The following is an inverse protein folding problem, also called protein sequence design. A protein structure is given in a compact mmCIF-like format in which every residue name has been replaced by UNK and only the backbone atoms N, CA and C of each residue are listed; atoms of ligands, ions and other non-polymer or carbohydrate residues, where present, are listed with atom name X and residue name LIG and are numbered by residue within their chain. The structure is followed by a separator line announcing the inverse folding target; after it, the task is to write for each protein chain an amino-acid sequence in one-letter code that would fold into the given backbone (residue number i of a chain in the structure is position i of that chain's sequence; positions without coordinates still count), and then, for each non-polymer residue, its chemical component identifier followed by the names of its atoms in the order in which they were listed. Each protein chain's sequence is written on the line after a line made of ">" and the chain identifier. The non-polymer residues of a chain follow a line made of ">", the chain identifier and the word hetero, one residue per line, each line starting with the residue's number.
data_IF_384125014567
#
_entry.id   IF_384125014567
#
_cell.length_a   1.000
_cell.length_b   1.000
_cell.length_c   1.000
_cell.angle_alpha   90.00
_cell.angle_beta   90.00
_cell.angle_gamma   90.00
#
_symmetry.space_group_name_H-M   'P 1'
#
loop_
_entity.id
_entity.type
_entity.pdbx_description
1 polymer ?
#
# COMPACT_ATOMS: atom_id res chain seq x y z
N UNK A 1 -12.01 -20.68 18.87
CA UNK A 1 -11.37 -19.67 18.54
C UNK A 1 -12.26 -18.53 18.66
N UNK A 2 -12.06 -17.80 19.54
CA UNK A 2 -12.07 -16.21 20.03
C UNK A 2 -12.48 -15.31 18.71
N UNK A 3 -13.08 -15.14 17.94
CA UNK A 3 -13.81 -14.40 17.29
C UNK A 3 -13.41 -12.79 17.23
N UNK A 4 -11.61 -12.91 16.64
CA UNK A 4 -11.48 -11.19 17.05
C UNK A 4 -12.71 -10.20 16.65
N UNK A 5 -12.80 -9.61 17.86
CA UNK A 5 -14.41 -8.60 17.81
C UNK A 5 -13.08 -7.56 16.63
N UNK A 6 -13.65 -7.27 15.29
CA UNK A 6 -13.00 -6.63 14.32
C UNK A 6 -13.38 -5.16 14.93
N UNK A 7 -12.38 -3.97 15.25
CA UNK A 7 -12.41 -3.21 15.59
C UNK A 7 -12.67 -2.21 14.16
N UNK A 8 -13.99 -1.64 13.99
CA UNK A 8 -14.43 -1.31 13.06
C UNK A 8 -13.89 0.34 13.17
N UNK A 9 -14.00 1.32 12.40
CA UNK A 9 -13.72 2.82 13.01
C UNK A 9 -15.06 3.17 13.60
N UNK A 10 -16.38 2.67 13.88
CA UNK A 10 -17.10 2.86 15.17
C UNK A 10 -17.11 2.43 16.14
N UNK A 11 -15.86 1.40 16.42
CA UNK A 11 -15.81 0.95 17.77
C UNK A 11 -14.45 2.23 18.26
N UNK A 12 -13.55 2.68 17.77
CA UNK A 12 -13.60 4.02 18.33
C UNK A 12 -14.37 5.00 18.89
N UNK A 13 -14.61 5.32 20.02
CA UNK A 13 -15.48 6.01 20.94
C UNK A 13 -15.93 7.61 20.20
N UNK A 14 -17.16 7.54 19.18
CA UNK A 14 -17.97 9.10 19.62
C UNK A 14 -17.20 9.85 18.41
N UNK A 15 -16.22 9.43 17.54
CA UNK A 15 -15.41 10.08 16.49
C UNK A 15 -15.47 9.60 14.74
N UNK A 16 -16.24 10.25 13.98
CA UNK A 16 -16.71 9.55 12.82
C UNK A 16 -15.25 9.97 11.84
N UNK A 17 -14.73 8.97 12.25
CA UNK A 17 -13.21 8.76 11.36
C UNK A 17 -12.88 8.87 10.49
N UNK A 18 -14.07 7.83 9.40
CA UNK A 18 -13.89 8.46 7.85
C UNK A 18 -14.33 9.53 7.71
N UNK A 19 -15.33 10.15 8.12
CA UNK A 19 -15.31 11.74 7.86
C UNK A 19 -14.34 12.47 8.12
N UNK A 20 -14.01 12.35 9.16
CA UNK A 20 -12.49 13.33 9.36
C UNK A 20 -11.46 12.67 8.60
N UNK A 21 -11.10 11.26 8.22
CA UNK A 21 -10.24 10.93 6.88
C UNK A 21 -10.73 11.92 5.88
N UNK A 22 -12.14 11.63 5.54
CA UNK A 22 -12.27 12.08 4.47
C UNK A 22 -12.05 13.86 4.38
N UNK A 23 -12.60 14.46 5.53
CA UNK A 23 -12.53 15.86 5.41
C UNK A 23 -10.55 16.09 4.66
N UNK A 24 -9.44 15.44 5.88
CA UNK A 24 -8.45 15.57 5.85
C UNK A 24 -7.70 15.53 4.47
N UNK A 25 -8.36 14.64 3.39
CA UNK A 25 -8.13 14.35 2.20
C UNK A 25 -8.25 15.72 1.25
N UNK A 26 -9.35 16.15 1.64
CA UNK A 26 -9.99 17.76 1.39
C UNK A 26 -8.57 18.47 1.24
N UNK A 27 -8.60 18.74 2.05
CA UNK A 27 -8.17 19.81 2.86
C UNK A 27 -6.64 19.46 2.72
N UNK A 28 -6.01 18.55 2.57
CA UNK A 28 -4.32 18.17 2.20
C UNK A 28 -3.68 17.93 0.86
N UNK A 29 -4.80 18.23 0.00
CA UNK A 29 -4.57 17.72 -1.71
C UNK A 29 -3.13 17.88 -2.08
N UNK A 30 -2.94 19.48 -1.58
CA UNK A 30 -1.58 19.64 -2.32
C UNK A 30 -0.59 18.88 -1.70
N UNK A 31 -0.81 18.85 -0.88
CA UNK A 31 0.44 17.48 0.24
C UNK A 31 0.30 16.12 -0.50
N UNK A 32 -1.31 15.82 -0.60
CA UNK A 32 -0.72 14.17 -1.39
C UNK A 32 -0.45 14.32 -3.10
N UNK A 33 -0.77 15.66 -3.98
CA UNK A 33 0.05 16.08 -5.00
C UNK A 33 1.83 15.46 -5.01
N UNK A 34 2.03 15.66 -4.27
CA UNK A 34 3.58 15.55 -3.62
C UNK A 34 3.78 14.42 -3.39
N UNK A 35 3.24 13.71 -2.34
CA UNK A 35 3.26 12.16 -1.52
C UNK A 35 2.32 11.36 -1.60
N UNK A 36 2.02 10.62 -2.48
CA UNK A 36 1.55 9.57 -3.21
C UNK A 36 1.83 8.19 -1.88
N UNK A 37 2.77 8.28 -1.31
CA UNK A 37 2.83 7.54 -0.59
C UNK A 37 1.80 7.13 0.93
N UNK A 38 1.56 8.83 0.99
CA UNK A 38 0.53 9.03 1.74
C UNK A 38 -0.59 8.60 1.71
N UNK A 39 -1.23 9.26 0.60
CA UNK A 39 -2.39 8.96 -0.10
C UNK A 39 -2.44 7.44 -0.61
N UNK A 40 -1.97 6.71 -0.93
CA UNK A 40 -1.93 5.18 -1.07
C UNK A 40 -2.96 5.28 0.61
N UNK A 41 -2.60 5.42 1.82
CA UNK A 41 -2.58 4.83 2.91
C UNK A 41 -3.96 5.36 2.89
N UNK A 42 -4.61 6.59 2.56
CA UNK A 42 -5.91 7.13 2.81
C UNK A 42 -6.91 5.95 1.70
N UNK A 43 -6.26 5.82 0.90
CA UNK A 43 -7.22 5.23 0.00
C UNK A 43 -7.56 3.86 0.66
N UNK A 44 -6.60 3.09 0.70
CA UNK A 44 -6.37 1.81 1.61
C UNK A 44 -7.33 1.64 2.41
N UNK A 45 -7.21 2.86 3.83
CA UNK A 45 -8.55 3.12 5.13
C UNK A 45 -9.77 3.46 4.34
N UNK A 46 -10.21 3.88 3.46
CA UNK A 46 -11.44 4.20 3.23
C UNK A 46 -11.93 3.33 2.10
N UNK A 47 -11.00 2.50 1.67
CA UNK A 47 -11.78 0.95 0.71
C UNK A 47 -11.95 0.19 2.17
N UNK A 48 -11.32 0.04 2.92
CA UNK A 48 -11.67 -0.99 4.02
C UNK A 48 -12.44 -0.79 4.55
N UNK A 49 -13.08 0.56 4.32
CA UNK A 49 -14.27 0.71 5.07
C UNK A 49 -15.51 0.68 4.45
N UNK A 50 -15.27 0.21 2.89
CA UNK A 50 -16.39 0.55 1.67
C UNK A 50 -17.08 2.11 1.68
N UNK A 51 -16.04 2.89 1.71
CA UNK A 51 -15.93 4.69 1.75
C UNK A 51 -15.73 5.24 0.48
N UNK A 52 -16.31 5.92 -0.41
CA UNK A 52 -15.71 6.39 -1.48
C UNK A 52 -14.01 7.24 -1.54
N UNK A 53 -13.26 6.55 -2.66
CA UNK A 53 -12.32 7.84 -2.69
C UNK A 53 -12.30 8.40 -3.84
N UNK A 54 -12.72 9.80 -3.82
CA UNK A 54 -12.90 10.65 -5.35
C UNK A 54 -11.65 10.74 -6.23
N UNK A 55 -12.30 10.60 -7.54
CA UNK A 55 -11.91 10.35 -8.74
C UNK A 55 -10.62 11.23 -8.55
N UNK A 56 -10.76 12.99 -8.04
CA UNK A 56 -9.67 13.14 -8.41
C UNK A 56 -8.57 12.81 -7.74
N UNK A 57 -8.74 12.27 -6.51
CA UNK A 57 -7.27 11.86 -5.52
C UNK A 57 -7.05 10.39 -6.48
N UNK A 58 -7.84 9.47 -6.81
CA UNK A 58 -7.72 8.41 -7.77
C UNK A 58 -6.41 8.93 -8.77
N UNK A 59 -7.08 9.97 -9.99
CA UNK A 59 -5.95 10.48 -10.83
C UNK A 59 -4.79 10.65 -10.10
N UNK A 60 -4.55 11.55 -8.85
CA UNK A 60 -3.37 11.92 -8.05
C UNK A 60 -2.41 10.78 -7.49
N UNK A 61 -3.43 9.55 -7.25
CA UNK A 61 -2.44 8.48 -7.35
C UNK A 61 -2.16 7.80 -7.77
N UNK A 62 -2.83 7.67 -9.08
CA UNK A 62 -2.52 7.08 -10.58
C UNK A 62 -1.66 7.33 -11.46
N UNK A 63 -1.24 8.97 -11.27
CA UNK A 63 -0.66 9.98 -12.22
C UNK A 63 0.78 9.49 -12.54
N UNK A 64 1.60 9.66 -12.93
CA UNK A 64 3.15 9.62 -13.51
C UNK A 64 3.19 7.97 -13.30
N UNK A 65 3.05 7.18 -13.75
CA UNK A 65 3.13 5.57 -13.58
C UNK A 65 4.49 5.31 -13.59
N UNK A 66 5.48 4.53 -13.14
CA UNK A 66 6.93 4.15 -13.12
C UNK A 66 7.53 5.34 -12.54
N UNK A 67 6.95 6.20 -11.74
CA UNK A 67 7.64 6.98 -11.56
C UNK A 67 7.09 7.31 -9.72
N UNK A 68 8.20 7.16 -9.11
CA UNK A 68 7.96 7.19 -7.61
C UNK A 68 8.86 7.77 -6.63
N UNK A 69 8.28 8.60 -5.98
CA UNK A 69 9.70 9.74 -5.00
C UNK A 69 10.12 8.92 -4.01
N UNK A 70 9.38 8.09 -3.36
CA UNK A 70 10.13 7.31 -2.30
C UNK A 70 9.85 5.85 -2.98
N UNK A 71 10.45 6.00 -4.11
CA UNK A 71 11.23 4.79 -4.54
C UNK A 71 10.14 3.35 -4.54
N UNK A 72 10.35 2.29 -3.97
CA UNK A 72 9.91 0.86 -3.56
C UNK A 72 8.64 0.88 -2.69
N UNK A 73 9.06 1.91 -1.97
CA UNK A 73 7.83 1.89 -0.46
C UNK A 73 6.47 2.43 -1.06
N UNK A 74 6.59 3.76 -1.81
CA UNK A 74 5.38 4.17 -2.40
C UNK A 74 5.06 3.26 -3.48
N UNK A 75 5.63 3.06 -4.65
CA UNK A 75 4.82 1.81 -5.52
C UNK A 75 4.59 0.81 -4.96
N UNK A 76 5.10 0.13 -3.19
CA UNK A 76 4.56 -0.79 -3.01
C UNK A 76 2.96 -0.54 -2.72
N UNK A 77 2.89 1.09 -1.60
CA UNK A 77 1.51 1.36 -1.04
C UNK A 77 0.93 1.66 -2.41
N UNK A 78 1.08 2.05 -3.36
CA UNK A 78 0.38 2.25 -4.49
C UNK A 78 -0.39 0.91 -4.97
N UNK A 79 0.51 -0.05 -5.39
CA UNK A 79 -0.06 -1.38 -5.44
C UNK A 79 -0.61 -1.99 -4.63
N UNK A 80 -0.65 -2.03 -3.50
CA UNK A 80 -1.91 -1.97 -2.42
C UNK A 80 -3.24 -1.57 -2.22
N UNK A 81 -3.01 -0.35 -2.61
CA UNK A 81 -4.52 0.75 -2.90
C UNK A 81 -5.22 0.92 -3.74
N UNK A 82 -4.55 0.66 -4.71
CA UNK A 82 -5.09 0.46 -6.37
C UNK A 82 -5.78 -0.94 -6.61
N UNK A 83 -5.35 -1.83 -6.03
CA UNK A 83 -5.67 -3.33 -5.82
C UNK A 83 -6.90 -3.36 -4.99
N UNK A 84 -6.84 -2.56 -4.04
CA UNK A 84 -8.21 -2.79 -3.11
C UNK A 84 -9.45 -1.61 -3.54
N UNK A 85 -9.10 -0.46 -4.37
CA UNK A 85 -9.99 0.32 -4.89
C UNK A 85 -10.65 -0.39 -6.03
N UNK A 86 -9.98 -1.47 -6.88
CA UNK A 86 -10.20 -2.30 -8.32
C UNK A 86 -10.76 -1.29 -9.21
N UNK A 87 -10.82 0.23 -8.96
CA UNK A 87 -10.84 0.75 -10.69
C UNK A 87 -9.92 0.62 -11.91
N UNK A 88 -11.20 0.80 -13.23
CA UNK A 88 -10.02 0.81 -14.44
C UNK A 88 -8.91 1.85 -14.41
N UNK A 89 -9.28 2.97 -13.54
CA UNK A 89 -7.30 3.88 -13.21
C UNK A 89 -6.91 3.38 -12.78
N UNK A 90 -7.29 2.91 -11.63
CA UNK A 90 -6.15 1.43 -10.90
C UNK A 90 -5.62 0.34 -11.27
N UNK A 91 -6.29 0.11 -12.12
CA UNK A 91 -5.87 -1.50 -12.69
C UNK A 91 -4.21 -1.56 -13.23
N UNK A 92 -4.17 -0.27 -14.06
CA UNK A 92 -3.09 0.05 -15.30
C UNK A 92 -2.28 0.71 -14.44
N UNK A 93 -2.30 1.78 -13.25
CA UNK A 93 -1.67 1.77 -12.18
C UNK A 93 -0.67 1.07 -11.21
N UNK A 94 -1.35 0.18 -11.02
CA UNK A 94 -1.20 -1.20 -10.02
C UNK A 94 0.07 -2.27 -11.00
N UNK A 95 -0.22 -2.24 -11.80
CA UNK A 95 0.73 -3.36 -12.93
C UNK A 95 1.92 -2.82 -13.13
N UNK A 96 1.97 -0.89 -13.18
CA UNK A 96 3.91 -0.67 -13.58
C UNK A 96 4.02 -1.05 -12.05
N UNK A 97 3.22 -0.11 -11.09
CA UNK A 97 4.00 -0.51 -9.90
C UNK A 97 4.06 -1.70 -9.23
N UNK A 98 3.39 -2.90 -9.29
CA UNK A 98 4.06 -3.87 -8.79
C UNK A 98 5.42 -4.54 -9.88
N UNK A 99 5.73 -4.13 -10.75
CA UNK A 99 6.58 -4.11 -11.87
C UNK A 99 7.79 -3.60 -11.61
N UNK A 100 7.68 -2.47 -10.99
CA UNK A 100 8.90 -1.50 -10.32
C UNK A 100 8.87 -1.91 -8.94
N UNK A 101 8.24 -2.74 -7.99
CA UNK A 101 8.76 -3.03 -6.90
C UNK A 101 9.27 -4.49 -7.30
N UNK A 102 8.75 -5.30 -7.94
CA UNK A 102 9.53 -6.21 -8.87
C UNK A 102 10.57 -6.19 -9.02
N UNK A 103 10.86 -5.09 -9.74
CA UNK A 103 12.56 -5.12 -10.54
C UNK A 103 13.10 -4.63 -9.32
N UNK A 104 12.91 -4.01 -8.51
CA UNK A 104 13.80 -2.91 -7.50
C UNK A 104 13.87 -3.47 -5.90
N UNK A 105 12.97 -4.64 -5.78
CA UNK A 105 13.05 -5.67 -4.46
C UNK A 105 14.04 -6.44 -4.52
N UNK A 106 15.03 -6.35 -3.95
CA UNK A 106 16.45 -6.39 -3.79
C UNK A 106 16.86 -7.06 -2.07
N UNK A 107 17.67 -7.95 -2.13
CA UNK A 107 17.88 -7.98 -0.63
C UNK A 107 18.54 -7.15 0.25
N UNK A 108 19.39 -6.73 -0.41
CA UNK A 108 20.15 -5.06 0.41
C UNK A 108 19.43 -3.98 1.08
N UNK A 109 18.07 -3.84 0.34
CA UNK A 109 17.29 -3.41 1.22
C UNK A 109 17.00 -3.22 2.53
N UNK A 110 16.56 -1.94 3.50
CA UNK A 110 16.34 -2.61 4.55
C UNK A 110 14.97 -2.68 4.77
N UNK A 111 15.13 -3.68 6.16
CA UNK A 111 13.94 -4.39 6.53
C UNK A 111 12.75 -4.02 6.25
N UNK A 112 12.23 -2.89 6.55
CA UNK A 112 10.79 -2.08 6.48
C UNK A 112 10.46 -1.75 4.98
N UNK A 113 10.95 -1.44 4.30
CA UNK A 113 11.26 -1.74 2.55
C UNK A 113 11.34 -3.19 1.37
N UNK A 114 12.06 -3.92 2.70
CA UNK A 114 11.21 -5.61 2.17
C UNK A 114 10.22 -5.64 2.64
N UNK A 115 9.74 -5.45 3.83
CA UNK A 115 8.44 -6.13 4.35
C UNK A 115 7.09 -5.56 3.47
N UNK A 116 7.19 -4.43 3.24
CA UNK A 116 6.37 -3.68 2.31
C UNK A 116 6.32 -3.70 0.77
N UNK A 117 7.41 -3.89 0.26
CA UNK A 117 7.72 -4.46 -0.79
C UNK A 117 7.18 -6.16 -1.14
N UNK A 118 7.64 -6.64 -0.15
CA UNK A 118 6.82 -8.03 -0.03
C UNK A 118 5.17 -8.53 0.23
N UNK A 119 4.92 -7.87 0.59
CA UNK A 119 2.94 -7.28 1.09
C UNK A 119 2.30 -6.86 -0.26
N UNK A 120 3.01 -6.20 -1.06
CA UNK A 120 2.17 -5.50 -2.61
C UNK A 120 2.61 -6.51 -3.62
N UNK A 121 3.60 -7.62 -3.95
CA UNK A 121 3.78 -8.63 -4.12
C UNK A 121 2.77 -10.21 -3.95
N UNK A 122 2.41 -9.83 -2.65
CA UNK A 122 1.94 -11.00 -2.16
C UNK A 122 0.38 -10.28 -2.36
N UNK A 123 -0.24 -9.49 -2.50
CA UNK A 123 -1.54 -8.78 -2.33
C UNK A 123 -1.67 -9.08 -3.91
N UNK A 124 -0.79 -8.96 -5.17
CA UNK A 124 -1.08 -9.22 -6.45
C UNK A 124 -1.62 -11.19 -6.82
N UNK A 125 -1.63 -11.53 -5.84
CA UNK A 125 -1.64 -13.14 -6.06
C UNK A 125 -1.06 -13.92 -7.10
N UNK A 126 0.21 -13.15 -7.77
CA UNK A 126 0.64 -14.08 -9.35
C UNK A 126 1.79 -14.61 -8.38
N UNK A 127 2.05 -16.17 -8.81
CA UNK A 127 2.73 -17.27 -8.65
C UNK A 127 4.03 -17.19 -9.30
N UNK A 128 4.23 -15.79 -9.83
CA UNK A 128 5.60 -15.47 -10.79
C UNK A 128 6.48 -15.13 -9.50
N UNK A 129 6.05 -13.99 -8.51
CA UNK A 129 6.84 -13.58 -7.03
C UNK A 129 6.73 -14.22 -6.08
N UNK A 130 6.43 -15.49 -6.49
CA UNK A 130 6.64 -16.33 -5.21
C UNK A 130 8.17 -16.37 -4.72
N UNK A 131 9.21 -16.70 -6.05
CA UNK A 131 10.49 -16.65 -5.73
C UNK A 131 11.31 -15.60 -4.91
N UNK A 132 10.76 -14.31 -5.16
CA UNK A 132 11.44 -13.16 -5.18
C UNK A 132 10.88 -12.89 -3.18
N UNK A 133 9.42 -13.38 -3.21
CA UNK A 133 8.62 -13.25 -1.38
C UNK A 133 9.45 -14.01 -0.81
N UNK A 134 9.61 -15.15 -1.32
CA UNK A 134 10.86 -15.90 -0.31
C UNK A 134 11.98 -15.57 0.04
N UNK A 135 12.67 -14.67 -1.29
CA UNK A 135 13.98 -14.37 -0.90
C UNK A 135 13.87 -13.19 -0.01
N UNK A 136 13.29 -11.87 0.00
CA UNK A 136 12.82 -10.91 1.04
C UNK A 136 12.48 -11.60 1.90
N UNK A 137 11.93 -12.57 2.43
CA UNK A 137 11.41 -13.06 3.66
C UNK A 137 12.75 -13.42 4.60
N UNK A 138 13.48 -14.55 3.63
CA UNK A 138 14.48 -15.23 4.43
C UNK A 138 15.48 -13.46 4.76
N UNK A 139 15.99 -12.49 3.66
CA UNK A 139 16.63 -11.41 3.53
C UNK A 139 15.81 -10.47 5.33
N UNK A 140 14.84 -10.29 5.32
CA UNK A 140 14.40 -10.17 6.52
C UNK A 140 14.55 -10.79 8.08
N UNK A 141 14.58 -12.06 7.37
CA UNK A 141 14.93 -12.88 9.26
C UNK A 141 16.30 -13.21 9.69
N UNK A 142 17.52 -13.00 8.42
CA UNK A 142 18.72 -12.81 8.63
C UNK A 142 18.76 -11.32 9.26
N UNK A 143 18.24 -10.32 8.79
CA UNK A 143 18.58 -8.79 8.93
C UNK A 143 18.10 -8.64 10.59
N UNK A 144 16.86 -9.37 10.85
CA UNK A 144 16.04 -8.92 12.65
C UNK A 144 16.97 -10.36 13.12
N UNK A 145 18.15 -11.12 13.12
CA UNK A 145 18.32 -11.82 13.98
C UNK A 145 17.44 -13.45 14.14
N UNK A 146 16.17 -13.14 13.56
CA UNK A 146 15.64 -14.37 13.54
C UNK A 146 15.34 -15.44 14.02
N UNK A 147 16.22 -16.25 12.77
CA UNK A 147 16.93 -17.36 13.10
C UNK A 147 18.11 -18.01 13.61
N UNK A 148 18.28 -17.26 14.26
CA UNK A 148 19.60 -17.84 15.82
C UNK A 148 18.42 -18.00 17.04
N UNK A 149 17.44 -17.87 17.40
CA UNK A 149 16.49 -18.72 18.05
C UNK A 149 16.46 -19.72 18.10
#
# INVERSE_FOLDING_TARGET
>A
MAARQEQTPSSFFGYNLTSILQAQLILSEEYFRVNRFALSLMAIALCQQNETFGQQFEDILTAHPGTYLYGIDEASMITLACLCLNTQGCSSAAQDAEKFVSKNLKSSLNVYSLGLGSQALIATEKPVYLRQIRNAVCAIKRKLDIDKR
#
